data_IF_421572273669
#
_entry.id   IF_421572273669
#
_cell.length_a   1.000
_cell.length_b   1.000
_cell.length_c   1.000
_cell.angle_alpha   90.00
_cell.angle_beta   90.00
_cell.angle_gamma   90.00
#
_symmetry.space_group_name_H-M   'P 1'
#
loop_
_entity.id
_entity.type
_entity.pdbx_description
1 polymer ?
#
# COMPACT_ATOMS: atom_id res chain seq x y z
N UNK A 1 29.22 19.07 -4.26
CA UNK A 1 29.19 19.67 -3.76
C UNK A 1 27.87 19.58 -2.77
N UNK A 2 27.59 18.97 -1.54
CA UNK A 2 26.20 18.75 -1.42
C UNK A 2 25.05 19.54 -0.81
N UNK A 3 24.40 20.16 -0.93
CA UNK A 3 23.44 21.32 -1.13
C UNK A 3 22.68 21.02 0.14
N UNK A 4 22.98 21.96 1.23
CA UNK A 4 21.84 21.74 2.21
C UNK A 4 20.50 22.64 1.93
N UNK A 5 19.62 22.46 2.57
CA UNK A 5 18.18 23.50 2.47
C UNK A 5 17.96 23.11 4.06
N UNK A 6 17.23 24.11 4.82
CA UNK A 6 16.97 24.27 5.82
C UNK A 6 14.98 24.43 5.15
N UNK A 7 13.70 23.73 5.68
CA UNK A 7 12.62 24.25 5.49
C UNK A 7 11.38 24.27 6.35
N UNK A 8 10.65 25.12 6.51
CA UNK A 8 9.64 25.25 7.40
C UNK A 8 8.62 24.59 7.00
N UNK A 9 8.04 24.09 8.16
CA UNK A 9 6.95 23.27 7.70
C UNK A 9 6.13 24.85 7.57
N UNK A 10 5.04 24.57 6.78
CA UNK A 10 3.81 25.53 6.22
C UNK A 10 2.66 25.23 7.23
N UNK A 11 2.33 23.88 7.61
CA UNK A 11 1.33 24.13 8.61
C UNK A 11 1.60 24.35 9.96
N UNK A 12 0.82 25.06 10.99
CA UNK A 12 1.07 24.91 12.43
C UNK A 12 0.80 23.72 13.39
N UNK A 13 0.00 22.29 12.72
CA UNK A 13 0.68 21.19 13.26
C UNK A 13 0.26 20.07 12.15
N UNK A 14 0.46 18.89 12.77
CA UNK A 14 0.56 17.56 11.84
C UNK A 14 -1.26 17.06 11.58
N UNK A 15 -2.22 17.59 12.14
CA UNK A 15 -3.52 17.73 12.57
C UNK A 15 -3.75 18.57 11.00
N UNK A 16 -3.78 19.68 10.81
CA UNK A 16 -4.12 20.69 10.02
C UNK A 16 -3.74 20.05 8.93
N UNK A 17 -2.35 19.56 8.78
CA UNK A 17 -1.99 19.38 7.23
C UNK A 17 -2.83 17.80 6.98
N UNK A 18 -2.97 17.23 7.64
CA UNK A 18 -3.58 15.98 7.02
C UNK A 18 -5.34 16.41 6.79
N UNK A 19 -5.82 16.98 7.46
CA UNK A 19 -6.96 17.85 7.51
C UNK A 19 -7.02 18.12 5.85
N UNK A 20 -5.91 19.06 5.73
CA UNK A 20 -5.81 19.70 4.26
C UNK A 20 -5.12 18.74 3.04
N UNK A 21 -4.46 17.92 3.53
CA UNK A 21 -3.78 17.59 2.05
C UNK A 21 -4.12 15.82 2.45
N UNK A 22 -4.79 15.27 3.08
CA UNK A 22 -4.57 13.84 3.51
C UNK A 22 -5.64 13.13 2.43
N UNK A 23 -5.08 12.32 1.35
CA UNK A 23 -5.31 11.68 0.35
C UNK A 23 -6.17 12.65 -0.79
N UNK A 24 -5.26 14.05 -0.93
CA UNK A 24 -5.40 14.87 -2.09
C UNK A 24 -4.29 14.27 -2.83
N UNK A 25 -4.13 14.29 -4.29
CA UNK A 25 -3.45 14.72 -5.67
C UNK A 25 -3.15 16.12 -5.41
N UNK A 26 -2.15 15.80 -5.63
CA UNK A 26 -1.00 17.38 -5.73
C UNK A 26 -0.93 17.32 -6.96
N UNK A 27 -0.34 18.65 -7.75
CA UNK A 27 -0.05 19.44 -8.55
C UNK A 27 1.41 19.85 -8.79
N UNK A 28 2.39 20.18 -9.63
CA UNK A 28 3.51 20.92 -9.92
C UNK A 28 3.75 22.40 -9.27
N UNK A 29 2.52 22.59 -8.41
CA UNK A 29 2.21 24.26 -7.55
C UNK A 29 2.83 23.77 -6.22
N UNK A 30 2.23 22.66 -6.22
CA UNK A 30 2.88 22.11 -4.52
C UNK A 30 4.31 21.90 -4.07
N UNK A 31 5.10 22.51 -4.71
CA UNK A 31 6.43 22.74 -4.63
C UNK A 31 6.98 23.91 -5.05
N UNK A 32 8.14 24.82 -4.06
CA UNK A 32 8.72 25.74 -4.80
C UNK A 32 10.06 25.47 -4.99
N UNK A 33 10.61 24.23 -4.91
CA UNK A 33 12.29 23.68 -4.73
C UNK A 33 11.97 22.20 -5.47
N UNK A 34 12.91 21.88 -6.32
CA UNK A 34 12.81 21.04 -7.04
C UNK A 34 14.33 20.42 -7.01
N UNK A 35 14.54 19.24 -6.17
CA UNK A 35 15.98 19.07 -5.74
C UNK A 35 16.13 17.64 -6.74
N UNK A 36 17.18 18.18 -7.60
CA UNK A 36 17.40 17.50 -8.78
C UNK A 36 19.49 16.99 -8.89
N UNK A 37 19.80 17.31 -7.32
CA UNK A 37 21.15 16.87 -6.96
C UNK A 37 21.41 16.48 -6.09
N UNK A 38 22.43 16.21 -5.22
CA UNK A 38 22.84 15.81 -3.83
C UNK A 38 22.70 16.48 -2.96
N UNK A 39 21.38 16.22 -2.04
CA UNK A 39 20.94 17.60 -1.43
C UNK A 39 20.77 16.65 0.02
N UNK A 40 20.86 17.34 1.62
CA UNK A 40 20.51 17.55 2.57
C UNK A 40 19.46 17.95 3.13
N UNK A 41 18.32 17.87 3.43
CA UNK A 41 17.24 18.76 3.86
C UNK A 41 16.93 18.55 4.90
N UNK A 42 17.01 19.67 6.07
CA UNK A 42 16.28 19.71 7.32
C UNK A 42 15.62 20.32 7.52
N UNK A 43 14.66 19.66 8.85
CA UNK A 43 13.41 20.56 9.07
C UNK A 43 13.96 21.70 10.17
N UNK A 44 13.41 23.36 10.15
CA UNK A 44 14.06 24.09 10.97
C UNK A 44 13.43 23.93 12.03
N UNK A 45 14.18 23.48 13.13
CA UNK A 45 13.76 23.66 14.51
C UNK A 45 14.26 24.66 15.48
N UNK A 46 13.75 25.36 16.39
CA UNK A 46 13.64 26.30 17.32
C UNK A 46 14.60 25.88 18.48
N UNK A 47 15.12 24.81 18.81
CA UNK A 47 15.20 24.15 20.08
C UNK A 47 16.57 23.71 20.30
N UNK A 48 16.98 23.08 18.54
CA UNK A 48 18.42 22.52 18.63
C UNK A 48 19.32 22.84 17.22
N UNK A 49 20.31 21.86 17.15
CA UNK A 49 21.43 22.23 15.95
C UNK A 49 20.74 22.08 14.80
N UNK A 50 20.41 22.88 13.97
CA UNK A 50 19.65 22.48 12.37
C UNK A 50 19.79 21.44 11.97
N UNK A 51 21.45 21.10 11.65
CA UNK A 51 22.01 19.66 10.72
C UNK A 51 22.15 18.40 11.57
N UNK A 52 21.63 18.24 12.92
CA UNK A 52 21.03 17.14 13.46
C UNK A 52 20.24 16.28 13.09
N UNK A 53 20.44 14.59 12.76
CA UNK A 53 19.43 14.22 11.80
C UNK A 53 18.16 13.67 12.73
N UNK A 54 17.92 14.35 14.06
CA UNK A 54 17.06 14.41 14.56
C UNK A 54 15.75 15.31 13.30
N UNK A 55 16.63 16.34 12.91
CA UNK A 55 15.59 17.37 12.38
C UNK A 55 15.97 17.22 10.88
N UNK A 56 16.79 16.40 10.34
CA UNK A 56 16.63 15.54 9.06
C UNK A 56 15.39 15.12 8.41
N UNK A 57 15.07 15.65 7.29
CA UNK A 57 13.75 15.74 6.44
C UNK A 57 13.74 14.30 5.45
N UNK A 58 14.86 14.25 4.74
CA UNK A 58 15.45 13.76 3.96
C UNK A 58 17.19 13.82 3.58
N UNK A 59 17.73 13.19 2.78
CA UNK A 59 18.89 12.76 2.24
C UNK A 59 18.50 12.62 0.60
N UNK A 60 19.23 12.91 -0.21
CA UNK A 60 18.79 12.31 -1.50
C UNK A 60 20.56 12.31 -2.31
N UNK A 61 20.76 11.23 -3.25
CA UNK A 61 21.94 11.08 -3.50
C UNK A 61 21.97 10.45 -5.00
N UNK A 62 21.97 11.30 -5.86
CA UNK A 62 22.10 11.03 -7.08
C UNK A 62 23.03 10.06 -7.88
N UNK A 63 22.24 9.12 -8.44
CA UNK A 63 23.30 8.07 -9.44
C UNK A 63 24.15 7.12 -8.43
N UNK A 64 24.14 6.89 -7.33
CA UNK A 64 25.01 5.87 -6.14
C UNK A 64 24.64 4.55 -6.14
N UNK A 65 23.63 4.11 -6.38
CA UNK A 65 22.85 2.62 -7.28
C UNK A 65 23.34 2.22 -8.37
N UNK A 66 24.46 1.26 -8.30
CA UNK A 66 25.36 0.49 -9.91
C UNK A 66 23.98 0.39 -10.27
N UNK A 67 24.26 0.67 -11.76
CA UNK A 67 22.90 0.58 -12.58
C UNK A 67 22.78 -1.21 -13.05
N UNK A 68 23.87 -1.96 -13.14
CA UNK A 68 23.39 -3.40 -13.25
C UNK A 68 22.73 -3.82 -12.33
N UNK A 69 22.97 -3.57 -11.07
CA UNK A 69 22.16 -3.86 -9.57
C UNK A 69 20.38 -3.14 -10.02
N UNK A 70 20.39 -1.88 -10.27
CA UNK A 70 18.90 -1.48 -10.55
C UNK A 70 18.46 -2.45 -11.75
N UNK A 71 18.89 -2.52 -12.94
CA UNK A 71 18.30 -3.08 -13.98
C UNK A 71 18.11 -4.65 -13.41
N UNK A 72 18.91 -5.63 -12.83
CA UNK A 72 18.39 -6.66 -12.12
C UNK A 72 17.16 -6.82 -11.08
N UNK A 73 17.12 -5.62 -10.46
CA UNK A 73 16.23 -5.08 -9.56
C UNK A 73 14.52 -4.98 -10.18
N UNK A 74 15.06 -3.99 -10.83
CA UNK A 74 13.48 -3.92 -11.97
C UNK A 74 12.93 -5.09 -12.64
N UNK A 75 14.02 -5.69 -13.10
CA UNK A 75 13.45 -7.29 -14.01
C UNK A 75 12.88 -7.83 -13.16
N UNK A 76 13.54 -8.49 -11.85
CA UNK A 76 12.63 -8.91 -10.77
C UNK A 76 11.61 -8.58 -10.45
N UNK A 77 11.52 -7.28 -9.66
CA UNK A 77 10.97 -6.71 -8.72
C UNK A 77 9.34 -5.98 -9.24
N UNK A 78 9.36 -5.43 -10.43
CA UNK A 78 8.58 -4.96 -11.17
C UNK A 78 7.17 -5.59 -11.34
N UNK A 79 7.26 -7.21 -11.48
CA UNK A 79 5.91 -7.69 -11.15
C UNK A 79 5.23 -8.33 -9.75
N UNK A 80 5.83 -7.55 -9.02
CA UNK A 80 5.39 -7.53 -7.18
C UNK A 80 4.60 -6.69 -6.84
N UNK A 81 4.50 -5.55 -8.06
CA UNK A 81 3.31 -4.13 -7.86
C UNK A 81 2.21 -4.55 -8.42
N UNK A 82 1.38 -5.65 -7.79
CA UNK A 82 0.13 -6.13 -8.55
C UNK A 82 -1.36 -5.28 -8.39
N UNK A 83 -1.82 -5.71 -9.07
CA UNK A 83 -3.28 -4.78 -9.12
C UNK A 83 -3.98 -4.66 -7.83
N UNK A 84 -3.90 -3.63 -6.67
CA UNK A 84 -4.71 -3.65 -5.37
C UNK A 84 -5.49 -2.62 -5.65
N UNK A 85 -6.42 -2.41 -4.41
CA UNK A 85 -7.71 -1.38 -4.56
C UNK A 85 -7.14 -1.03 -2.44
N UNK A 86 -6.13 -1.79 -2.01
CA UNK A 86 -5.81 -1.66 -0.58
C UNK A 86 -4.52 -0.16 -0.36
N UNK A 87 -4.83 0.82 -0.98
CA UNK A 87 -3.56 1.38 -0.37
C UNK A 87 -3.76 2.52 0.19
N UNK A 88 -4.94 2.54 1.01
CA UNK A 88 -5.46 3.75 1.60
C UNK A 88 -5.62 5.26 1.02
N UNK A 89 -4.89 6.00 1.88
CA UNK A 89 -4.92 7.30 1.65
C UNK A 89 -3.60 7.75 0.37
N UNK A 90 -3.29 6.74 -0.16
CA UNK A 90 -1.99 7.09 -0.84
C UNK A 90 -2.68 6.79 -2.36
N UNK A 91 -4.02 5.84 -2.45
CA UNK A 91 -5.09 6.08 -3.37
C UNK A 91 -6.08 6.97 -3.69
N UNK A 92 -5.78 8.20 -3.28
CA UNK A 92 -6.82 9.00 -2.56
C UNK A 92 -7.58 8.65 -2.30
N UNK A 93 -8.37 10.33 -1.79
CA UNK A 93 -9.54 10.24 -0.30
C UNK A 93 -11.04 9.79 -0.89
N UNK A 94 -10.87 10.24 -2.09
CA UNK A 94 -12.40 10.64 -2.71
C UNK A 94 -13.16 11.52 -2.35
N UNK A 95 -12.67 12.31 -1.36
CA UNK A 95 -13.15 13.33 -1.26
C UNK A 95 -13.83 14.70 -2.31
N UNK A 96 -13.22 14.83 -3.60
CA UNK A 96 -13.64 15.60 -4.06
C UNK A 96 -15.27 15.00 -5.38
N UNK A 97 -14.70 15.20 -6.48
CA UNK A 97 -16.09 14.87 -7.34
C UNK A 97 -16.04 13.24 -7.19
N UNK A 98 -15.27 12.72 -7.04
CA UNK A 98 -15.47 11.21 -6.84
C UNK A 98 -15.29 10.81 -5.11
N UNK A 99 -16.53 10.44 -4.82
CA UNK A 99 -16.40 9.15 -3.07
C UNK A 99 -15.79 8.11 -4.28
N UNK A 100 -15.52 7.53 -2.80
CA UNK A 100 -14.71 6.18 -3.18
C UNK A 100 -16.44 4.95 -3.70
N UNK A 101 -15.74 4.05 -4.84
CA UNK A 101 -15.83 2.89 -5.24
C UNK A 101 -16.02 2.32 -4.02
N UNK A 102 -17.20 2.02 -3.21
CA UNK A 102 -17.87 0.79 -2.36
C UNK A 102 -17.10 -0.51 -3.49
N UNK A 103 -16.29 -0.79 -3.21
CA UNK A 103 -16.16 -2.24 -3.17
C UNK A 103 -16.50 -3.19 -1.86
N UNK A 104 -17.02 -3.88 -2.18
CA UNK A 104 -17.38 -4.81 -0.97
C UNK A 104 -16.54 -5.90 -0.75
N UNK A 105 -15.46 -5.57 -0.05
CA UNK A 105 -14.16 -6.19 0.27
C UNK A 105 -14.70 -7.63 1.23
N UNK A 106 -16.33 -7.86 1.60
CA UNK A 106 -16.37 -8.96 2.32
C UNK A 106 -15.84 -8.94 3.84
N UNK A 107 -15.21 -7.65 4.69
CA UNK A 107 -14.67 -7.75 5.65
C UNK A 107 -15.12 -6.14 6.12
N UNK A 108 -14.95 -6.20 7.22
CA UNK A 108 -16.18 -5.40 7.76
C UNK A 108 -14.83 -3.74 7.78
N UNK A 109 -13.50 -3.61 8.11
CA UNK A 109 -12.74 -3.12 7.22
C UNK A 109 -12.86 -2.98 5.88
N UNK A 110 -13.06 -3.38 4.97
CA UNK A 110 -12.88 -3.29 3.59
C UNK A 110 -13.34 -1.66 3.46
N UNK A 111 -12.26 -0.72 2.68
CA UNK A 111 -12.36 -0.16 2.45
C UNK A 111 -13.51 -0.08 1.33
N UNK A 112 -14.83 1.32 1.46
CA UNK A 112 -15.66 1.64 0.47
C UNK A 112 -15.09 2.59 -0.32
N UNK A 113 -15.10 2.17 -1.88
CA UNK A 113 -14.51 3.63 -2.68
C UNK A 113 -15.92 3.56 -3.67
N UNK A 114 -15.99 4.72 -3.52
CA UNK A 114 -17.26 5.60 -4.67
C UNK A 114 -16.60 6.24 -5.94
N UNK A 115 -17.69 6.31 -6.56
CA UNK A 115 -17.23 7.33 -7.66
C UNK A 115 -17.76 8.50 -7.66
N UNK A 116 -19.25 8.53 -7.21
CA UNK A 116 -19.88 9.70 -6.64
C UNK A 116 -21.35 8.80 -5.73
N UNK A 117 -21.39 9.07 -4.70
CA UNK A 117 -23.01 9.03 -3.89
C UNK A 117 -23.85 8.80 -4.40
N UNK A 118 -24.36 10.03 -5.15
CA UNK A 118 -25.36 10.35 -6.09
C UNK A 118 -25.45 9.83 -7.68
N UNK A 119 -24.51 9.12 -7.84
CA UNK A 119 -24.63 8.62 -9.06
C UNK A 119 -23.77 7.33 -9.39
N UNK A 120 -23.90 6.44 -8.26
CA UNK A 120 -23.51 4.91 -7.91
C UNK A 120 -24.58 3.99 -8.30
N UNK A 121 -24.94 3.21 -8.91
CA UNK A 121 -25.83 2.36 -8.72
C UNK A 121 -24.61 0.93 -8.34
N UNK A 122 -25.56 0.31 -7.45
CA UNK A 122 -25.24 -0.96 -6.97
C UNK A 122 -26.06 -2.10 -7.63
N UNK A 123 -24.90 -2.90 -8.63
CA UNK A 123 -25.59 -3.52 -9.28
C UNK A 123 -25.36 -4.82 -8.09
N UNK A 124 -25.92 -5.45 -7.22
CA UNK A 124 -25.99 -6.33 -6.63
C UNK A 124 -25.91 -8.13 -7.04
N UNK A 125 -24.95 -8.16 -6.78
CA UNK A 125 -24.87 -9.64 -7.82
C UNK A 125 -25.33 -10.13 -6.64
N UNK A 126 -26.75 -10.26 -6.86
CA UNK A 126 -27.39 -11.61 -6.01
C UNK A 126 -27.14 -12.91 -6.45
N UNK A 127 -26.20 -14.22 -5.78
CA UNK A 127 -26.14 -15.59 -6.42
C UNK A 127 -27.62 -16.33 -6.69
N UNK A 128 -28.79 -15.53 -6.39
CA UNK A 128 -30.07 -16.24 -6.39
C UNK A 128 -30.86 -15.59 -6.95
N UNK A 129 -31.06 -14.50 -6.88
CA UNK A 129 -31.88 -12.66 -6.86
C UNK A 129 -32.16 -13.06 -8.77
N UNK A 130 -33.19 -13.10 -8.99
CA UNK A 130 -33.80 -12.86 -10.53
C UNK A 130 -33.51 -11.35 -10.68
N UNK A 131 -32.24 -10.25 -11.30
CA UNK A 131 -32.01 -9.40 -11.29
C UNK A 131 -33.31 -8.88 -12.23
N UNK A 132 -34.34 -9.31 -12.17
CA UNK A 132 -35.62 -9.21 -12.99
C UNK A 132 -36.43 -8.12 -11.92
N UNK A 133 -36.38 -8.28 -10.49
CA UNK A 133 -37.42 -7.07 -10.09
C UNK A 133 -36.73 -6.38 -9.83
N UNK A 134 -35.49 -5.65 -10.27
CA UNK A 134 -34.25 -4.16 -9.70
C UNK A 134 -34.47 -3.68 -11.18
N UNK A 135 -35.55 -2.78 -11.70
CA UNK A 135 -36.15 -2.29 -12.91
C UNK A 135 -36.09 -0.97 -12.30
N UNK A 136 -35.09 0.11 -12.79
CA UNK A 136 -35.05 1.58 -12.33
C UNK A 136 -34.35 2.14 -10.98
N UNK A 137 -33.95 3.41 -11.19
CA UNK A 137 -33.09 4.14 -9.85
C UNK A 137 -33.46 3.76 -8.82
N UNK A 138 -35.48 3.96 -8.61
CA UNK A 138 -35.78 3.84 -7.03
C UNK A 138 -35.71 2.46 -6.69
N UNK A 139 -35.42 1.44 -7.17
CA UNK A 139 -35.46 0.24 -7.05
C UNK A 139 -34.17 -0.30 -6.69
N UNK A 140 -33.65 0.30 -7.59
CA UNK A 140 -32.04 -0.03 -6.93
C UNK A 140 -30.95 0.72 -5.91
N UNK A 141 -31.81 2.15 -5.38
CA UNK A 141 -31.74 2.84 -3.81
C UNK A 141 -32.18 1.98 -3.04
N UNK A 142 -33.49 1.15 -3.16
CA UNK A 142 -34.10 0.33 -2.32
C UNK A 142 -32.73 -0.96 -2.21
N UNK A 143 -31.98 -1.50 -3.11
CA UNK A 143 -31.81 -2.43 -3.02
C UNK A 143 -30.17 -1.90 -1.78
N UNK A 144 -29.63 -0.56 -2.69
CA UNK A 144 -28.66 -0.30 -1.81
C UNK A 144 -29.12 0.20 -0.50
N UNK A 145 -29.47 0.92 0.22
CA UNK A 145 -30.92 0.88 1.37
C UNK A 145 -30.34 0.16 2.26
N UNK A 146 -31.16 -1.29 1.95
CA UNK A 146 -31.83 -2.39 2.36
C UNK A 146 -30.89 -3.96 2.54
N UNK A 147 -30.38 -3.90 1.08
CA UNK A 147 -29.80 -5.61 1.58
C UNK A 147 -28.18 -5.22 0.86
N UNK A 148 -27.92 -4.56 0.10
CA UNK A 148 -26.39 -4.06 -0.16
C UNK A 148 -25.57 -3.22 0.90
N UNK A 149 -25.74 -2.91 1.95
CA UNK A 149 -25.49 -1.73 2.88
C UNK A 149 -24.64 -3.02 3.86
N UNK A 150 -24.83 -4.34 3.94
CA UNK A 150 -24.21 -5.07 4.54
C UNK A 150 -23.03 -6.03 3.47
N UNK A 151 -22.15 -5.66 2.89
CA UNK A 151 -21.22 -6.62 2.47
C UNK A 151 -21.40 -8.45 2.75
N UNK A 152 -21.65 -8.75 1.65
CA UNK A 152 -21.63 -10.36 1.65
C UNK A 152 -20.76 -11.36 1.98
N UNK A 153 -21.03 -11.61 3.46
CA UNK A 153 -19.59 -12.43 3.87
C UNK A 153 -18.69 -13.02 3.25
N UNK A 154 -17.49 -13.28 2.78
CA UNK A 154 -16.61 -14.08 2.70
C UNK A 154 -16.40 -13.92 1.49
N UNK A 155 -14.86 -13.14 1.33
CA UNK A 155 -13.88 -12.81 0.82
C UNK A 155 -13.40 -11.81 0.67
N UNK A 156 -11.94 -11.67 1.09
CA UNK A 156 -11.17 -10.78 1.35
C UNK A 156 -10.41 -10.66 -0.27
N UNK A 157 -10.48 -9.75 -0.24
CA UNK A 157 -9.46 -9.37 -1.69
C UNK A 157 -10.57 -9.37 -2.84
N UNK A 158 -11.05 -7.98 -3.21
CA UNK A 158 -11.70 -7.75 -4.61
C UNK A 158 -12.28 -8.55 -5.69
N UNK A 159 -12.71 -9.88 -4.90
CA UNK A 159 -13.52 -10.90 -5.98
C UNK A 159 -14.94 -10.83 -5.65
N UNK A 160 -15.58 -10.51 -7.15
CA UNK A 160 -17.07 -10.41 -6.09
C UNK A 160 -17.56 -11.90 -7.21
N UNK A 161 -16.51 -12.53 -7.03
CA UNK A 161 -16.75 -14.12 -7.70
C UNK A 161 -17.61 -14.54 -6.54
N UNK A 162 -18.61 -15.42 -6.32
CA UNK A 162 -19.33 -15.59 -5.25
C UNK A 162 -20.57 -14.75 -4.83
N UNK A 163 -20.95 -13.72 -5.15
CA UNK A 163 -22.07 -12.74 -4.28
C UNK A 163 -21.49 -11.55 -3.99
N UNK A 164 -20.64 -10.96 -4.93
CA UNK A 164 -20.32 -9.55 -4.03
C UNK A 164 -21.31 -8.64 -5.13
N UNK A 165 -20.91 -7.00 -4.30
CA UNK A 165 -22.12 -6.42 -5.29
C UNK A 165 -21.12 -5.12 -6.30
N UNK A 166 -21.09 -4.96 -7.53
CA UNK A 166 -20.49 -4.01 -8.19
C UNK A 166 -21.19 -2.90 -8.37
N UNK A 167 -20.43 -2.08 -7.95
CA UNK A 167 -21.06 -0.40 -8.13
C UNK A 167 -20.98 0.32 -9.28
N UNK A 168 -21.65 1.06 -10.02
CA UNK A 168 -21.70 1.31 -11.48
C UNK A 168 -21.85 2.82 -11.21
N UNK A 169 -21.01 3.53 -11.28
CA UNK A 169 -21.22 4.76 -11.47
C UNK A 169 -22.51 5.48 -12.41
N UNK A 170 -23.52 6.10 -12.03
CA UNK A 170 -24.47 6.66 -13.11
C UNK A 170 -23.72 8.06 -13.39
N UNK A 171 -22.69 8.33 -13.47
CA UNK A 171 -21.96 9.91 -14.00
C UNK A 171 -22.12 9.64 -15.92
N UNK A 172 -22.99 9.22 -16.28
CA UNK A 172 -23.64 8.70 -17.57
C UNK A 172 -24.90 9.09 -17.31
N UNK A 173 -24.72 10.63 -18.12
CA UNK A 173 -26.14 11.16 -18.00
C UNK A 173 -27.19 10.40 -18.86
N UNK A 174 -28.05 9.78 -18.60
CA UNK A 174 -29.03 8.83 -19.57
C UNK A 174 -27.84 7.61 -19.61
N UNK A 175 -27.36 6.67 -18.59
CA UNK A 175 -27.03 5.29 -18.21
C UNK A 175 -28.55 4.63 -18.64
N UNK A 176 -28.65 3.73 -19.69
CA UNK A 176 -29.65 3.09 -19.72
C UNK A 176 -29.57 1.71 -18.40
N UNK A 177 -29.76 1.60 -17.35
CA UNK A 177 -29.67 0.45 -16.64
C UNK A 177 -30.56 -0.49 -17.10
N UNK A 178 -31.71 -0.40 -16.90
CA UNK A 178 -32.88 -0.97 -17.74
C UNK A 178 -32.00 -2.04 -19.08
N UNK A 179 -31.79 -1.09 -19.96
CA UNK A 179 -30.75 -2.09 -21.42
C UNK A 179 -29.82 -2.41 -20.98
N UNK A 180 -28.81 -2.26 -19.75
CA UNK A 180 -27.95 -2.98 -19.42
C UNK A 180 -28.11 -4.30 -18.94
N UNK A 181 -29.49 -4.67 -17.81
CA UNK A 181 -29.34 -5.15 -17.34
C UNK A 181 -29.84 -6.06 -17.91
N UNK A 182 -30.75 -5.83 -18.97
CA UNK A 182 -31.48 -6.98 -20.02
C UNK A 182 -30.54 -7.47 -20.89
N UNK A 183 -29.67 -6.56 -21.64
CA UNK A 183 -28.35 -7.47 -22.49
C UNK A 183 -27.47 -8.25 -21.62
N UNK A 184 -27.47 -8.02 -20.46
CA UNK A 184 -26.39 -8.93 -19.29
C UNK A 184 -26.79 -10.26 -18.98
N UNK A 185 -27.96 -10.13 -18.88
CA UNK A 185 -28.92 -11.24 -18.81
C UNK A 185 -28.71 -12.92 -18.96
N UNK A 186 -28.09 -12.98 -19.62
CA UNK A 186 -27.66 -14.33 -20.10
C UNK A 186 -26.35 -14.16 -19.50
N UNK A 187 -26.08 -13.77 -19.50
CA UNK A 187 -24.40 -13.76 -18.85
C UNK A 187 -24.03 -14.55 -17.62
N UNK A 188 -23.03 -15.46 -17.54
CA UNK A 188 -22.76 -16.31 -16.44
C UNK A 188 -22.00 -14.86 -15.47
N UNK A 189 -22.06 -15.11 -14.19
CA UNK A 189 -21.16 -14.02 -12.93
C UNK A 189 -20.22 -13.45 -13.83
N UNK A 190 -18.82 -14.51 -13.96
CA UNK A 190 -17.64 -13.47 -14.66
C UNK A 190 -17.81 -12.36 -15.42
N UNK A 191 -18.55 -12.86 -16.47
CA UNK A 191 -18.60 -12.06 -17.96
C UNK A 191 -19.41 -10.83 -17.66
N UNK A 192 -21.17 -10.92 -16.10
CA UNK A 192 -21.26 -9.46 -15.99
C UNK A 192 -19.94 -8.95 -15.11
N UNK A 193 -19.78 -9.62 -14.10
CA UNK A 193 -18.52 -8.85 -13.56
C UNK A 193 -17.55 -8.01 -14.31
N UNK A 194 -16.89 -8.65 -15.70
CA UNK A 194 -16.00 -8.36 -17.02
C UNK A 194 -16.75 -7.04 -17.27
N UNK A 195 -18.32 -7.39 -17.85
CA UNK A 195 -18.75 -6.31 -18.40
C UNK A 195 -19.16 -4.70 -17.22
N UNK A 196 -19.43 -5.02 -16.06
CA UNK A 196 -19.42 -3.74 -15.28
C UNK A 196 -17.64 -3.18 -14.89
N UNK A 197 -17.57 -4.30 -14.99
CA UNK A 197 -15.70 -3.52 -14.26
C UNK A 197 -15.47 -3.26 -16.09
N UNK A 198 -15.75 -3.16 -16.94
CA UNK A 198 -15.18 -2.76 -18.31
C UNK A 198 -15.99 -0.97 -18.23
N UNK A 199 -17.46 -1.50 -17.77
CA UNK A 199 -18.33 0.15 -17.86
C UNK A 199 -17.72 0.97 -17.10
N UNK A 200 -17.14 0.82 -15.71
CA UNK A 200 -16.63 1.30 -15.07
C UNK A 200 -15.94 1.95 -15.89
N UNK A 201 -14.70 1.47 -15.71
CA UNK A 201 -13.41 2.04 -16.56
C UNK A 201 -13.92 2.91 -17.59
N UNK A 202 -14.67 2.93 -18.40
CA UNK A 202 -14.80 3.42 -19.11
C UNK A 202 -15.53 5.16 -19.04
N UNK A 203 -15.96 4.91 -17.89
CA UNK A 203 -16.74 6.13 -17.21
C UNK A 203 -16.09 6.82 -16.20
N UNK A 204 -15.18 6.10 -15.49
CA UNK A 204 -14.35 6.99 -14.63
C UNK A 204 -12.82 6.81 -14.59
N UNK A 205 -12.71 8.53 -14.45
CA UNK A 205 -11.23 8.71 -15.32
C UNK A 205 -10.18 7.56 -14.36
N UNK A 206 -9.13 6.50 -15.23
CA UNK A 206 -8.47 5.56 -14.49
C UNK A 206 -7.72 5.99 -13.71
N UNK A 207 -7.36 7.52 -13.23
CA UNK A 207 -6.53 7.65 -12.29
C UNK A 207 -6.46 7.67 -10.93
N UNK A 208 -7.74 7.64 -10.22
CA UNK A 208 -8.11 7.68 -9.16
C UNK A 208 -8.78 6.75 -7.83
N UNK A 209 -9.97 6.16 -9.34
CA UNK A 209 -10.96 5.43 -7.83
C UNK A 209 -11.48 4.33 -8.52
N UNK A 210 -11.61 2.89 -8.68
CA UNK A 210 -11.95 2.08 -8.94
C UNK A 210 -11.37 1.21 -9.60
N UNK A 211 -10.49 1.30 -9.99
CA UNK A 211 -9.51 0.68 -11.24
C UNK A 211 -8.25 -0.05 -10.75
N UNK A 212 -8.10 -0.11 -9.17
CA UNK A 212 -7.13 -0.21 -8.41
C UNK A 212 -5.77 0.24 -9.19
N UNK A 213 -4.99 0.20 -8.01
CA UNK A 213 -3.59 0.66 -8.20
C UNK A 213 -2.30 -0.41 -8.47
N UNK A 214 -1.04 -0.33 -9.76
CA UNK A 214 -0.48 -1.14 -9.50
C UNK A 214 0.73 -1.21 -8.35
N UNK A 215 0.79 -1.84 -7.05
CA UNK A 215 1.45 -1.72 -6.09
C UNK A 215 1.49 -3.39 -5.21
N UNK A 216 2.05 -3.15 -4.54
CA UNK A 216 2.35 -4.21 -3.55
C UNK A 216 3.60 -4.55 -2.72
N UNK A 217 3.07 -5.50 -1.75
CA UNK A 217 4.25 -5.50 -0.67
C UNK A 217 5.14 -6.45 -0.89
N UNK A 218 6.65 -6.71 -0.57
CA UNK A 218 7.25 -8.04 -0.95
C UNK A 218 8.43 -7.88 0.38
N UNK A 219 8.97 -8.81 0.82
CA UNK A 219 9.50 -9.22 1.73
C UNK A 219 9.06 -10.22 3.43
N UNK A 220 9.03 -9.51 4.20
CA UNK A 220 8.24 -9.94 5.10
C UNK A 220 7.30 -9.06 5.67
N UNK A 221 6.15 -9.78 6.66
CA UNK A 221 5.14 -9.09 7.16
C UNK A 221 4.49 -10.08 8.68
N UNK A 222 4.49 -9.00 9.09
CA UNK A 222 3.71 -9.20 10.65
C UNK A 222 2.63 -10.02 10.96
N UNK A 223 2.30 -10.17 12.31
CA UNK A 223 1.13 -10.73 12.85
C UNK A 223 0.14 -9.98 12.19
N UNK A 224 -0.83 -9.93 11.68
CA UNK A 224 -2.51 -9.51 11.87
C UNK A 224 -3.45 -9.97 11.90
N UNK A 225 -4.39 -9.49 12.85
CA UNK A 225 -5.88 -10.04 12.78
C UNK A 225 -6.47 -11.02 12.58
N UNK A 226 -6.25 -10.85 11.28
CA UNK A 226 -6.62 -12.25 9.85
C UNK A 226 -5.59 -13.83 9.79
N UNK A 227 -4.43 -12.91 9.82
CA UNK A 227 -3.24 -13.97 9.90
C UNK A 227 -2.43 -13.79 11.19
N UNK A 228 -2.47 -14.14 12.12
CA UNK A 228 -1.90 -13.98 13.24
C UNK A 228 -0.65 -14.73 13.58
N UNK A 229 0.48 -15.07 12.59
CA UNK A 229 1.78 -15.31 12.68
C UNK A 229 2.54 -14.41 11.31
N UNK A 230 3.79 -14.38 11.70
CA UNK A 230 4.76 -13.57 11.01
C UNK A 230 4.93 -14.54 9.66
N UNK A 231 5.58 -13.83 8.62
CA UNK A 231 5.65 -14.52 7.14
C UNK A 231 5.66 -13.91 6.06
N UNK A 232 6.39 -14.36 4.99
CA UNK A 232 6.53 -14.10 3.89
C UNK A 232 5.31 -13.33 3.24
N UNK A 233 5.60 -12.32 2.18
CA UNK A 233 4.53 -11.97 1.79
C UNK A 233 3.86 -12.97 0.69
N UNK A 234 3.29 -12.95 0.18
CA UNK A 234 2.52 -14.08 -0.77
C UNK A 234 3.17 -14.26 -1.47
N UNK A 235 3.46 -12.77 -2.59
CA UNK A 235 4.56 -12.87 -3.83
C UNK A 235 6.03 -13.27 -3.74
N UNK A 236 6.68 -12.65 -2.48
CA UNK A 236 7.93 -13.39 -2.37
C UNK A 236 7.81 -14.44 -2.10
N UNK A 237 7.02 -15.33 -1.25
CA UNK A 237 7.09 -16.78 -0.98
C UNK A 237 6.60 -17.50 -2.74
N UNK A 238 6.10 -17.13 -3.50
CA UNK A 238 5.57 -17.32 -4.94
C UNK A 238 6.74 -16.99 -5.97
N UNK A 239 8.09 -15.88 -5.84
CA UNK A 239 8.81 -15.70 -6.08
C UNK A 239 9.84 -15.39 -6.19
N UNK A 240 10.41 -16.62 -5.48
CA UNK A 240 12.10 -16.62 -4.95
C UNK A 240 12.76 -15.85 -5.48
N UNK A 241 13.25 -16.59 -6.90
CA UNK A 241 13.96 -15.79 -7.51
C UNK A 241 13.97 -14.15 -8.00
N UNK A 242 12.67 -14.63 -8.01
CA UNK A 242 12.94 -12.97 -9.05
C UNK A 242 12.91 -11.83 -7.79
N UNK A 243 12.35 -12.20 -6.16
CA UNK A 243 12.67 -11.69 -5.23
C UNK A 243 14.53 -11.01 -4.82
N UNK A 244 14.89 -12.49 -4.89
CA UNK A 244 16.69 -12.89 -4.63
C UNK A 244 17.46 -11.92 -5.42
N UNK A 245 16.94 -11.87 -6.89
CA UNK A 245 17.87 -10.89 -7.77
C UNK A 245 17.25 -9.06 -7.11
N UNK A 246 16.39 -8.96 -6.81
CA UNK A 246 16.39 -7.44 -5.83
C UNK A 246 17.76 -7.52 -4.84
N UNK A 247 18.15 -8.54 -4.17
CA UNK A 247 18.87 -8.45 -3.34
C UNK A 247 20.21 -7.23 -2.97
N UNK A 248 20.74 -7.43 -4.14
CA UNK A 248 21.78 -7.15 -4.37
C UNK A 248 22.02 -5.39 -4.46
N UNK A 249 20.62 -4.63 -4.97
CA UNK A 249 20.65 -3.74 -4.65
C UNK A 249 19.88 -2.93 -3.72
N UNK A 250 19.06 -3.44 -3.00
CA UNK A 250 18.79 -2.94 -1.25
C UNK A 250 20.07 -3.40 -0.40
N UNK A 251 20.50 -4.24 -0.68
CA UNK A 251 22.05 -4.31 0.25
C UNK A 251 23.19 -2.90 -0.03
N UNK A 252 23.08 -2.49 -1.28
CA UNK A 252 23.65 -1.47 -1.62
C UNK A 252 22.91 0.15 -0.98
N UNK A 253 21.76 -0.15 -0.98
CA UNK A 253 20.46 1.26 -0.47
C UNK A 253 21.04 0.97 1.00
N UNK A 254 20.98 -0.33 1.93
CA UNK A 254 21.56 -0.26 3.24
C UNK A 254 23.00 0.30 3.14
N UNK A 255 23.42 -0.08 2.93
CA UNK A 255 25.19 0.88 2.84
C UNK A 255 25.34 1.99 2.89
N UNK A 256 24.76 2.29 1.41
CA UNK A 256 24.47 4.28 1.29
C UNK A 256 24.03 4.58 2.24
N UNK A 257 22.82 4.15 3.17
CA UNK A 257 22.04 4.26 4.07
C UNK A 257 23.00 4.56 5.66
N UNK A 258 23.18 3.41 5.92
CA UNK A 258 24.42 3.38 7.14
C UNK A 258 25.61 4.36 6.97
N UNK A 259 26.26 4.70 5.58
CA UNK A 259 27.31 5.95 5.50
C UNK A 259 26.48 7.02 5.70
N UNK A 260 25.13 7.59 5.68
CA UNK A 260 24.91 8.69 4.99
C UNK A 260 24.39 9.56 6.00
N UNK A 261 23.09 8.15 6.46
CA UNK A 261 22.45 8.55 8.13
C UNK A 261 22.70 7.72 8.93
N UNK A 262 24.03 7.11 9.68
CA UNK A 262 24.44 6.71 10.49
C UNK A 262 23.82 6.37 11.68
N UNK A 263 23.28 7.76 12.38
CA UNK A 263 22.51 7.22 13.49
C UNK A 263 21.02 6.71 13.82
N UNK A 264 20.71 6.94 12.77
CA UNK A 264 19.02 6.58 12.50
C UNK A 264 19.48 4.85 11.17
N UNK A 265 20.13 4.46 10.50
CA UNK A 265 20.65 3.40 10.44
C UNK A 265 21.03 2.53 11.41
N UNK A 266 21.82 2.79 12.60
CA UNK A 266 22.05 2.06 13.88
C UNK A 266 21.03 1.64 14.96
N UNK A 267 19.78 2.73 14.83
CA UNK A 267 18.37 2.32 15.55
C UNK A 267 17.85 1.40 14.59
N UNK A 268 17.77 1.19 13.55
CA UNK A 268 17.35 0.10 13.04
C UNK A 268 17.93 -1.07 12.84
N UNK A 269 19.18 -1.07 13.05
CA UNK A 269 20.18 -2.11 12.88
C UNK A 269 19.45 -2.38 14.22
N UNK A 270 19.63 -1.88 15.50
CA UNK A 270 19.41 -2.53 16.78
C UNK A 270 18.16 -3.13 17.09
N UNK A 271 17.41 -2.64 16.10
CA UNK A 271 15.71 -3.63 15.85
C UNK A 271 16.22 -4.63 14.99
N UNK A 272 16.89 -5.04 13.91
CA UNK A 272 16.90 -5.48 13.01
C UNK A 272 17.97 -6.69 13.89
N UNK A 273 18.76 -6.31 14.87
CA UNK A 273 19.49 -7.89 15.39
C UNK A 273 18.15 -8.09 17.04
N UNK A 274 17.72 -7.66 17.29
CA UNK A 274 16.41 -8.54 18.01
C UNK A 274 15.69 -9.25 17.45
N UNK A 275 15.32 -9.38 15.92
CA UNK A 275 14.57 -10.11 14.97
C UNK A 275 15.51 -11.86 15.14
N UNK A 276 14.68 -13.04 14.75
CA UNK A 276 15.35 -13.68 13.72
C UNK A 276 16.15 -13.41 12.49
N UNK A 277 16.82 -14.39 12.06
CA UNK A 277 17.79 -13.62 10.98
C UNK A 277 16.66 -13.91 9.27
N UNK A 278 15.52 -14.97 10.02
CA UNK A 278 14.64 -15.36 8.79
C UNK A 278 13.67 -14.12 8.78
N UNK A 279 13.55 -12.80 9.06
CA UNK A 279 12.93 -12.04 9.27
C UNK A 279 13.71 -10.69 8.24
N UNK A 280 14.48 -11.25 8.00
CA UNK A 280 15.66 -10.23 7.35
C UNK A 280 15.93 -10.05 6.08
N UNK A 281 16.15 -9.31 4.93
CA UNK A 281 16.34 -9.03 3.35
C UNK A 281 17.71 -9.46 3.01
N UNK A 282 17.73 -10.04 3.01
CA UNK A 282 19.56 -10.27 2.63
C UNK A 282 20.27 -9.65 3.93
N UNK A 283 21.72 -9.23 3.87
CA UNK A 283 22.44 -8.42 4.39
C UNK A 283 22.07 -6.79 4.59
N UNK A 284 20.62 -6.59 4.74
CA UNK A 284 20.37 -5.01 5.61
C UNK A 284 19.69 -4.98 6.59
N UNK A 285 19.20 -3.82 6.76
CA UNK A 285 18.47 -3.56 7.78
C UNK A 285 16.85 -3.44 7.25
N UNK A 286 16.63 -3.91 6.49
CA UNK A 286 15.08 -4.22 5.86
C UNK A 286 14.31 -5.13 6.22
N UNK A 287 13.17 -4.89 6.23
CA UNK A 287 12.14 -6.25 6.53
C UNK A 287 11.25 -6.49 5.40
N UNK A 288 10.95 -5.28 5.19
CA UNK A 288 10.19 -5.11 4.24
C UNK A 288 10.16 -4.22 3.32
N UNK A 289 9.85 -4.12 1.90
CA UNK A 289 9.69 -3.61 0.71
C UNK A 289 8.28 -2.81 -0.04
N UNK A 290 7.71 -1.78 -0.17
CA UNK A 290 6.54 -1.62 -1.20
C UNK A 290 7.38 -1.53 -2.56
N UNK A 291 6.24 -2.11 -3.25
CA UNK A 291 6.67 -1.97 -4.73
C UNK A 291 5.56 -1.16 -5.56
N UNK A 292 5.48 0.23 -6.21
CA UNK A 292 4.68 0.66 -7.06
C UNK A 292 4.96 0.83 -8.51
N UNK A 293 4.39 0.73 -9.16
CA UNK A 293 4.44 0.28 -10.58
C UNK A 293 3.64 1.69 -11.22
N UNK A 294 4.15 2.58 -12.17
CA UNK A 294 3.28 3.63 -12.86
C UNK A 294 2.02 4.26 -11.67
N UNK A 295 2.26 4.21 -10.55
CA UNK A 295 1.64 4.85 -9.72
C UNK A 295 1.60 6.06 -8.86
N UNK A 296 0.99 6.81 -9.11
CA UNK A 296 1.02 8.71 -8.52
C UNK A 296 0.00 8.21 -7.40
N UNK A 297 0.97 8.41 -6.22
CA UNK A 297 0.14 8.62 -4.79
C UNK A 297 0.05 9.77 -4.59
N UNK A 298 -1.41 9.69 -3.90
CA UNK A 298 -2.04 10.93 -2.85
C UNK A 298 -1.32 11.13 -1.76
N UNK A 299 -1.55 12.60 -1.12
CA UNK A 299 -0.59 12.64 -0.23
C UNK A 299 -1.12 11.84 1.34
N UNK A 300 -0.08 11.37 1.57
CA UNK A 300 -0.10 10.07 3.23
C UNK A 300 0.97 10.46 3.66
N UNK A 301 1.14 9.34 4.69
CA UNK A 301 1.96 9.17 5.68
C UNK A 301 2.20 7.91 6.05
N UNK A 302 3.52 7.29 6.07
CA UNK A 302 3.46 5.80 5.91
C UNK A 302 3.16 5.27 7.45
N UNK A 303 2.61 4.83 7.86
CA UNK A 303 2.28 4.68 9.30
C UNK A 303 3.08 3.43 9.95
N UNK A 304 3.63 2.29 9.25
CA UNK A 304 4.03 1.08 10.08
C UNK A 304 5.31 0.90 9.67
N UNK A 305 6.28 2.12 9.28
CA UNK A 305 7.40 2.24 9.27
C UNK A 305 8.60 2.46 10.32
N UNK A 306 9.22 2.23 10.44
CA UNK A 306 10.02 2.38 11.81
C UNK A 306 10.68 3.97 11.64
N UNK A 307 9.86 4.41 12.75
CA UNK A 307 10.00 5.90 13.26
C UNK A 307 10.13 6.82 14.77
N UNK A 308 9.98 5.40 15.09
CA UNK A 308 9.78 6.29 16.89
C UNK A 308 11.64 6.87 17.56
N UNK A 309 10.86 7.75 17.76
CA UNK A 309 12.28 8.49 19.15
C UNK A 309 12.10 7.99 20.53
N UNK A 310 12.63 7.43 20.83
CA UNK A 310 12.70 6.39 22.40
C UNK A 310 13.09 7.75 23.16
N UNK A 311 12.57 7.48 24.41
CA UNK A 311 12.76 8.33 25.42
C UNK A 311 14.55 8.30 25.77
N UNK A 312 15.05 7.34 25.27
CA UNK A 312 16.57 7.26 25.22
C UNK A 312 17.24 7.57 24.71
N UNK A 313 16.79 7.99 23.05
CA UNK A 313 17.97 8.27 22.06
C UNK A 313 17.63 9.56 21.62
N UNK A 314 18.33 10.06 21.45
CA UNK A 314 18.46 11.75 20.80
C UNK A 314 18.21 11.73 19.43
N UNK A 315 17.65 10.59 18.30
CA UNK A 315 17.71 10.42 17.06
C UNK A 315 16.31 9.28 16.52
N UNK A 316 15.49 9.59 16.21
CA UNK A 316 14.27 8.75 16.16
C UNK A 316 15.08 7.71 15.09
N UNK A 317 14.52 5.83 15.73
CA UNK A 317 15.29 4.98 14.92
C UNK A 317 14.51 4.64 13.24
N UNK A 318 15.39 4.51 12.38
CA UNK A 318 15.48 4.20 11.03
C UNK A 318 15.02 5.24 10.82
N UNK A 319 14.27 4.66 9.15
CA UNK A 319 14.42 5.74 8.12
C UNK A 319 14.08 5.41 6.58
N UNK A 320 12.99 5.82 5.95
CA UNK A 320 12.61 4.97 4.38
C UNK A 320 13.27 5.45 3.72
N UNK A 321 13.93 4.33 2.89
CA UNK A 321 14.98 4.77 1.72
C UNK A 321 13.78 4.19 0.19
N UNK A 322 13.62 5.24 -1.03
CA UNK A 322 13.20 5.24 -1.78
C UNK A 322 14.25 5.00 -2.69
N UNK A 323 14.12 4.06 -4.22
CA UNK A 323 14.64 4.47 -4.94
C UNK A 323 13.69 4.04 -6.49
N UNK A 324 14.07 4.55 -7.33
CA UNK A 324 13.16 4.52 -8.92
C UNK A 324 13.87 3.60 -9.57
N UNK A 325 13.44 2.74 -10.45
CA UNK A 325 13.55 1.87 -11.52
C UNK A 325 12.69 2.08 -12.89
N UNK A 326 13.56 2.22 -14.25
CA UNK A 326 12.57 2.08 -14.95
C UNK A 326 12.88 0.99 -16.09
N UNK A 327 11.87 0.82 -17.22
CA UNK A 327 12.86 -0.11 -18.29
C UNK A 327 13.36 0.48 -19.20
N UNK A 328 13.86 1.62 -18.95
CA UNK A 328 15.17 2.58 -19.67
C UNK A 328 14.55 3.79 -20.40
N UNK A 329 13.30 3.78 -20.51
CA UNK A 329 12.88 5.19 -21.13
C UNK A 329 12.85 6.29 -20.57
N UNK A 330 12.93 7.58 -20.58
CA UNK A 330 12.83 8.78 -20.57
C UNK A 330 11.19 9.46 -20.20
N UNK A 331 10.89 9.99 -18.77
CA UNK A 331 10.15 10.68 -18.60
C UNK A 331 10.48 11.91 -18.11
N UNK A 332 9.50 12.76 -17.59
CA UNK A 332 9.25 14.04 -16.29
C UNK A 332 8.19 13.75 -16.02
N UNK A 333 8.42 14.29 -14.44
CA UNK A 333 7.40 14.32 -13.43
C UNK A 333 7.55 12.93 -12.65
N UNK A 334 6.31 12.53 -12.19
CA UNK A 334 6.54 12.24 -10.87
C UNK A 334 7.59 12.12 -9.75
N UNK A 335 7.45 13.32 -9.59
CA UNK A 335 8.41 13.85 -8.62
C UNK A 335 7.67 13.36 -7.08
N UNK A 336 8.41 12.63 -5.94
CA UNK A 336 7.85 12.84 -4.81
C UNK A 336 8.65 14.15 -3.95
N UNK A 337 7.22 14.48 -3.65
CA UNK A 337 6.97 15.61 -2.59
C UNK A 337 6.57 15.96 -1.53
N UNK A 338 6.81 16.96 -0.70
CA UNK A 338 7.08 17.17 0.36
C UNK A 338 5.60 18.48 0.65
N UNK A 339 4.67 18.35 0.16
CA UNK A 339 4.21 19.84 0.41
C UNK A 339 3.89 20.64 1.58
N UNK A 340 3.99 19.91 3.10
CA UNK A 340 4.20 20.68 4.23
C UNK A 340 5.31 21.26 4.12
N UNK A 341 6.79 20.90 3.13
CA UNK A 341 7.62 22.13 3.17
C UNK A 341 8.27 22.47 1.37
N UNK A 342 7.12 22.97 0.95
CA UNK A 342 7.23 22.46 -0.60
C UNK A 342 8.37 22.49 -1.52
N UNK A 343 8.84 21.40 -0.94
CA UNK A 343 10.10 20.74 -2.38
C UNK A 343 9.46 19.55 -2.56
N UNK A 344 10.21 19.26 -3.26
CA UNK A 344 9.80 17.75 -4.63
C UNK A 344 11.49 17.19 -4.84
N UNK A 345 11.58 15.89 -5.33
CA UNK A 345 13.00 15.26 -5.36
C UNK A 345 12.58 14.29 -6.68
N UNK A 346 13.70 14.84 -7.63
CA UNK A 346 13.43 14.33 -8.99
C UNK A 346 14.20 13.02 -8.84
N UNK A 347 13.48 11.86 -8.38
CA UNK A 347 14.16 10.38 -8.29
C UNK A 347 14.41 9.56 -9.09
N UNK A 348 15.42 9.36 -10.01
CA UNK A 348 15.64 8.52 -11.55
C UNK A 348 16.59 7.03 -10.93
N UNK A 349 16.73 6.47 -12.05
CA UNK A 349 17.26 5.14 -11.73
C UNK A 349 18.52 5.31 -11.56
N UNK A 350 19.21 4.35 -10.22
CA UNK A 350 20.14 4.54 -10.01
C UNK A 350 20.51 5.44 -8.66
N UNK A 351 19.71 6.40 -8.42
CA UNK A 351 19.49 7.02 -7.42
C UNK A 351 18.53 6.60 -6.17
N UNK A 352 18.81 7.36 -4.64
CA UNK A 352 18.91 7.24 -3.11
C UNK A 352 18.02 8.72 -2.88
N UNK A 353 16.96 8.23 -2.46
CA UNK A 353 16.08 9.19 -1.37
C UNK A 353 16.10 8.29 0.48
N UNK A 354 16.62 8.86 0.98
CA UNK A 354 16.50 8.16 2.59
C UNK A 354 15.35 9.45 2.82
N UNK A 355 14.74 9.47 3.78
CA UNK A 355 13.47 9.76 4.22
C UNK A 355 12.47 9.96 5.55
N UNK A 356 12.16 10.72 5.71
CA UNK A 356 11.43 10.71 7.02
C UNK A 356 10.03 9.96 6.25
N UNK A 357 9.50 9.16 6.18
CA UNK A 357 8.32 8.64 4.91
C UNK A 357 6.96 9.20 6.58
N UNK A 358 7.22 9.31 7.83
CA UNK A 358 5.81 9.97 8.31
C UNK A 358 5.77 11.84 8.43
N UNK A 359 6.49 12.01 7.22
CA UNK A 359 6.23 13.54 6.59
C UNK A 359 4.99 13.18 5.68
N UNK A 360 3.92 14.40 5.22
CA UNK A 360 3.35 13.77 4.28
C UNK A 360 3.56 13.79 3.00
N UNK A 361 3.59 12.69 2.12
CA UNK A 361 4.50 12.87 1.11
C UNK A 361 3.71 12.17 -0.21
N UNK A 362 3.70 12.75 -1.85
CA UNK A 362 2.48 12.47 -2.67
C UNK A 362 3.61 12.80 -4.24
N UNK A 363 3.04 11.98 -5.14
CA UNK A 363 3.47 12.11 -6.28
C UNK A 363 2.88 13.37 -6.62
N UNK A 364 3.78 14.21 -7.69
CA UNK A 364 3.04 14.87 -8.61
C UNK A 364 2.81 14.26 -10.15
N UNK A 365 1.96 14.45 -10.91
CA UNK A 365 1.13 13.90 -12.11
C UNK A 365 3.08 13.72 -13.16
N UNK A 366 2.97 12.53 -14.36
CA UNK A 366 3.57 12.53 -15.33
C UNK A 366 3.87 14.38 -16.16
N UNK A 367 4.36 14.74 -16.95
CA UNK A 367 4.56 15.82 -17.64
C UNK A 367 5.25 15.71 -18.88
N UNK A 368 5.50 14.55 -19.13
CA UNK A 368 6.00 13.66 -20.84
C UNK A 368 6.46 12.54 -20.18
N UNK A 369 6.72 11.85 -21.28
CA UNK A 369 7.19 10.27 -21.69
C UNK A 369 7.30 9.63 -22.62
N UNK A 370 8.56 8.77 -22.53
CA UNK A 370 8.40 7.64 -24.16
C UNK A 370 6.78 7.29 -23.99
N UNK A 371 6.76 6.74 -25.09
CA UNK A 371 5.78 5.81 -25.31
C UNK A 371 6.11 4.54 -24.52
N UNK A 372 4.89 3.90 -23.77
CA UNK A 372 5.36 2.56 -23.18
C UNK A 372 6.39 2.77 -22.13
N UNK A 373 6.48 3.98 -21.60
CA UNK A 373 7.27 4.39 -19.81
C UNK A 373 6.92 3.36 -18.67
N UNK A 374 7.54 2.93 -18.34
CA UNK A 374 7.45 2.07 -16.93
C UNK A 374 8.44 2.34 -16.07
N UNK A 375 7.46 2.91 -14.63
CA UNK A 375 8.34 3.34 -14.10
C UNK A 375 8.34 2.59 -12.65
N UNK A 376 8.73 1.89 -11.78
CA UNK A 376 8.85 0.95 -10.86
C UNK A 376 9.73 1.63 -9.47
N UNK A 377 8.75 2.36 -8.16
CA UNK A 377 9.52 2.83 -7.08
C UNK A 377 9.53 1.53 -6.06
N UNK A 378 10.79 1.50 -5.47
CA UNK A 378 10.69 0.65 -3.79
C UNK A 378 11.15 1.43 -3.37
N UNK A 379 9.94 1.37 -2.57
CA UNK A 379 10.60 1.52 -0.72
C UNK A 379 11.17 0.71 -0.11
N UNK A 380 11.93 0.96 0.87
CA UNK A 380 12.52 -0.10 1.66
C UNK A 380 12.78 -0.01 3.56
N UNK A 381 12.12 -0.09 4.01
CA UNK A 381 11.74 -0.20 5.30
C UNK A 381 11.85 -1.35 6.58
N UNK A 382 12.05 -0.92 7.91
CA UNK A 382 11.68 -1.54 8.66
C UNK A 382 10.35 -1.44 8.89
N UNK A 383 9.51 -2.52 8.74
CA UNK A 383 8.03 -2.79 9.38
C UNK A 383 7.84 -2.57 10.84
N UNK A 384 7.66 -1.61 11.58
CA UNK A 384 7.80 -1.76 13.05
C UNK A 384 7.30 -2.87 13.77
N UNK A 385 6.36 -3.49 13.77
CA UNK A 385 5.35 -4.58 13.96
C UNK A 385 5.83 -5.58 14.10
N UNK A 386 7.10 -5.96 12.87
CA UNK A 386 8.10 -7.19 13.10
C UNK A 386 8.53 -7.34 14.11
N UNK A 387 8.97 -6.73 15.11
CA UNK A 387 9.68 -6.46 16.29
C UNK A 387 9.04 -7.48 17.77
N UNK A 388 7.47 -8.03 16.96
CA UNK A 388 6.83 -8.53 17.74
C UNK A 388 6.48 -10.30 16.99
N UNK A 389 7.13 -10.39 15.89
CA UNK A 389 7.78 -12.01 15.39
C UNK A 389 8.46 -12.73 16.27
N UNK A 390 8.13 -13.79 16.39
CA UNK A 390 9.25 -14.75 16.99
C UNK A 390 9.87 -15.12 16.12
N UNK A 391 10.92 -16.50 16.24
CA UNK A 391 11.34 -17.11 15.04
C UNK A 391 10.73 -18.13 13.80
N UNK A 392 11.25 -18.34 13.12
CA UNK A 392 10.01 -18.88 11.99
C UNK A 392 9.78 -20.10 12.32
N UNK A 393 10.22 -20.97 13.20
CA UNK A 393 9.60 -21.90 14.36
C UNK A 393 8.53 -22.03 15.05
N UNK A 394 8.28 -20.92 15.43
CA UNK A 394 7.30 -20.51 16.28
C UNK A 394 6.21 -20.28 15.53
N UNK A 395 6.27 -19.17 14.28
CA UNK A 395 5.52 -18.36 13.34
C UNK A 395 4.68 -19.44 12.45
N UNK A 396 5.43 -20.80 12.15
CA UNK A 396 5.13 -22.16 11.37
C UNK A 396 4.13 -22.59 12.15
N UNK A 397 4.42 -22.91 13.57
CA UNK A 397 3.41 -23.24 14.46
C UNK A 397 2.38 -22.79 14.61
N UNK A 398 2.23 -21.23 14.81
CA UNK A 398 0.99 -20.66 14.60
C UNK A 398 -0.08 -20.95 13.65
N UNK A 399 1.18 -20.62 12.53
CA UNK A 399 0.32 -20.85 11.48
C UNK A 399 -0.67 -22.39 11.12
N UNK A 400 0.60 -23.08 11.79
CA UNK A 400 -0.01 -24.95 11.69
C UNK A 400 -1.60 -24.71 12.26
N UNK A 401 -1.19 -24.41 13.57
CA UNK A 401 -2.25 -24.57 14.39
C UNK A 401 -3.35 -23.60 13.89
N UNK A 402 -3.35 -22.31 13.46
CA UNK A 402 -4.28 -21.25 12.56
C UNK A 402 -4.78 -22.40 11.42
N UNK A 403 -4.44 -23.22 10.54
CA UNK A 403 -5.30 -23.59 9.77
C UNK A 403 -5.51 -25.10 10.21
N UNK A 404 -5.48 -25.58 10.79
CA UNK A 404 -5.67 -26.77 12.06
C UNK A 404 -7.04 -26.10 12.04
N UNK A 405 -6.94 -25.53 13.07
CA UNK A 405 -8.18 -25.06 13.68
C UNK A 405 -9.51 -24.55 12.57
N UNK A 406 -9.06 -23.96 11.58
CA UNK A 406 -10.31 -23.48 10.42
C UNK A 406 -10.46 -24.36 9.85
N UNK A 407 -9.65 -25.28 9.53
CA UNK A 407 -10.30 -26.39 8.70
C UNK A 407 -11.11 -27.64 9.84
N UNK A 408 -10.78 -27.69 11.21
CA UNK A 408 -12.02 -28.43 12.21
C UNK A 408 -13.24 -27.69 12.05
N UNK A 409 -12.82 -26.05 12.07
CA UNK A 409 -14.41 -25.29 12.04
C UNK A 409 -15.08 -24.85 10.75
N UNK A 410 -14.28 -25.50 9.69
CA UNK A 410 -14.86 -25.18 8.31
C UNK A 410 -16.23 -26.43 8.24
N UNK A 411 -17.43 -25.38 8.24
CA UNK A 411 -18.83 -25.91 8.08
C UNK A 411 -19.44 -26.23 9.44
N UNK A 412 -18.88 -26.44 10.43
CA UNK A 412 -19.31 -26.49 11.69
C UNK A 412 -19.98 -24.69 12.29
N UNK A 413 -21.25 -24.85 12.91
CA UNK A 413 -21.71 -23.99 13.42
C UNK A 413 -22.81 -22.79 12.18
N UNK A 414 -22.55 -23.44 11.95
CA UNK A 414 -22.91 -22.19 10.60
C UNK A 414 -21.79 -21.69 9.34
N UNK A 415 -20.93 -21.21 9.96
CA UNK A 415 -19.58 -20.78 9.51
C UNK A 415 -19.25 -20.88 8.33
N UNK A 416 -19.36 -19.84 7.28
CA UNK A 416 -18.45 -19.93 5.83
C UNK A 416 -17.12 -20.83 5.94
N UNK A 417 -17.23 -21.73 4.93
CA UNK A 417 -15.95 -22.59 4.45
C UNK A 417 -15.02 -21.62 4.76
N UNK A 418 -14.69 -20.46 4.68
CA UNK A 418 -13.70 -19.74 4.55
C UNK A 418 -13.79 -18.27 5.45
N UNK A 419 -14.07 -19.12 6.48
CA UNK A 419 -14.38 -17.81 7.80
C UNK A 419 -12.86 -17.65 8.03
N UNK A 420 -12.49 -16.68 7.79
CA UNK A 420 -11.04 -16.40 8.74
C UNK A 420 -11.04 -15.14 9.86
N UNK A 421 -12.34 -15.33 10.93
CA UNK A 421 -12.05 -15.24 11.70
C UNK A 421 -11.10 -15.38 13.25
N UNK A 422 -10.21 -15.32 13.23
CA UNK A 422 -9.18 -15.89 13.89
C UNK A 422 -9.24 -14.99 15.30
N UNK A 423 -9.48 -15.04 16.22
CA UNK A 423 -9.61 -14.40 17.51
C UNK A 423 -8.03 -14.09 17.98
N UNK A 424 -7.32 -13.24 17.60
CA UNK A 424 -5.88 -12.76 18.30
C UNK A 424 -5.56 -13.36 19.77
N UNK A 425 -6.59 -13.62 20.17
CA UNK A 425 -6.56 -14.35 21.58
C UNK A 425 -6.38 -15.68 22.02
N UNK A 426 -6.51 -16.11 20.80
CA UNK A 426 -6.25 -17.68 21.18
C UNK A 426 -5.22 -18.00 21.29
N UNK A 427 -4.06 -17.24 20.85
CA UNK A 427 -2.68 -17.66 21.19
C UNK A 427 -2.14 -17.53 22.82
N UNK A 428 -3.27 -17.16 23.58
CA UNK A 428 -3.26 -16.92 25.05
C UNK A 428 -4.57 -18.10 25.58
N UNK A 429 -5.32 -19.39 24.80
CA UNK A 429 -5.95 -19.87 25.34
C UNK A 429 -5.27 -21.54 25.69
N UNK A 430 -6.68 -22.44 26.54
CA UNK A 430 -5.87 -23.51 26.52
C UNK A 430 -5.78 -24.25 25.55
N UNK A 431 -6.73 -23.95 24.88
CA UNK A 431 -6.33 -24.72 23.04
C UNK A 431 -5.33 -24.48 22.52
N UNK A 432 -4.74 -23.20 22.89
CA UNK A 432 -2.71 -23.60 21.74
C UNK A 432 -1.99 -24.17 22.89
N UNK A 433 -2.61 -24.11 23.89
CA UNK A 433 -1.27 -25.13 24.76
C UNK A 433 -1.48 -26.58 24.68
N UNK A 434 -2.87 -26.76 24.71
CA UNK A 434 -2.46 -28.52 24.35
C UNK A 434 -2.28 -28.91 22.82
N UNK A 435 -3.32 -27.99 22.16
CA UNK A 435 -2.34 -28.06 20.62
C UNK A 435 -0.56 -27.87 20.41
N UNK A 436 -0.33 -27.33 21.10
CA UNK A 436 1.19 -27.27 20.74
C UNK A 436 1.99 -28.62 21.98
N UNK A 437 1.43 -28.44 22.89
CA UNK A 437 1.89 -30.07 23.52
C UNK A 437 1.34 -31.30 22.33
N UNK A 438 1.18 -31.42 21.42
CA UNK A 438 0.33 -32.30 20.89
C UNK A 438 1.18 -32.22 19.45
N UNK A 439 2.24 -30.61 19.06
CA UNK A 439 2.61 -30.96 17.78
C UNK A 439 3.97 -31.61 18.07
N UNK A 440 4.02 -32.37 17.39
CA UNK A 440 5.89 -33.07 17.64
C UNK A 440 6.21 -33.96 16.46
#
# INVERSE_FOLDING_TARGET
MTQKLHLENIFRSKKEADAELGGKFIDHDAYDILITEDTDVYKKSSLFDEEFESNLLLKFRKNVIPQDKVRAAYEGLRHGAGLTDNRGLAAGSGKEEYQQLITATGSESGKRRWVTERESICLSYMMKGSVKDVYGSDQLEILWNTESSKPIPGRGGGGLIGGGSIWIVEKVKNFDIQGWFESTFEMNVEERYAAASSLIKDKVSSTTYGNGVYSGTAGYMDRYPRIPFCRETAWTAGNKEKFESGIPMMEECSKIFQREVPLRWQGQKDCIDQLSEDWRIGNTVYTTITLNRDFRTACHRDAGDLCEQPEDRAVPRGFSNLTAMTNGKEYEGFYLCFPEYRAAVDIRDGDLLMMDAHQIHANTPLISGDEDVERCSVVLYFRESMLNCGSLEDENMRRDFVYDRKARLAGKDGRPKNYNGIDPNIFFSQDWEDWKSSYG
#
